data_IF_893487290429
#
_entry.id   IF_893487290429
#
_cell.length_a   1.000
_cell.length_b   1.000
_cell.length_c   1.000
_cell.angle_alpha   90.00
_cell.angle_beta   90.00
_cell.angle_gamma   90.00
#
_symmetry.space_group_name_H-M   'P 1'
#
loop_
_entity.id
_entity.type
_entity.pdbx_description
1 polymer ?
#
# COMPACT_ATOMS: atom_id res chain seq x y z
N UNK A 1 6.44 -18.10 -5.92
CA UNK A 1 6.05 -17.48 -7.52
C UNK A 1 6.16 -18.36 -8.42
N UNK A 2 4.57 -18.30 -9.55
CA UNK A 2 4.50 -19.64 -9.86
C UNK A 2 5.27 -19.49 -11.35
N UNK A 3 5.46 -21.47 -11.48
CA UNK A 3 6.84 -21.69 -12.34
C UNK A 3 6.16 -22.83 -12.66
N UNK A 4 6.71 -23.34 -13.99
CA UNK A 4 6.52 -24.02 -14.81
C UNK A 4 8.00 -25.08 -14.59
N UNK A 5 8.01 -26.66 -13.98
CA UNK A 5 9.13 -27.14 -14.23
C UNK A 5 8.66 -28.84 -14.56
N UNK A 6 9.46 -28.66 -15.07
CA UNK A 6 9.56 -30.60 -16.27
C UNK A 6 8.36 -30.74 -16.76
N UNK A 7 7.76 -29.08 -17.00
CA UNK A 7 6.23 -29.66 -18.33
C UNK A 7 4.95 -29.56 -16.70
N UNK A 8 5.49 -29.39 -15.25
CA UNK A 8 4.40 -29.60 -14.50
C UNK A 8 4.24 -27.98 -13.84
N UNK A 9 2.76 -27.70 -13.54
CA UNK A 9 2.35 -26.30 -12.96
C UNK A 9 3.07 -26.14 -11.23
N UNK A 10 3.89 -25.74 -10.66
CA UNK A 10 4.44 -25.25 -9.33
C UNK A 10 4.20 -24.03 -9.08
N UNK A 11 5.30 -23.65 -7.83
CA UNK A 11 5.78 -22.74 -7.16
C UNK A 11 7.21 -22.17 -6.45
N UNK A 12 8.36 -21.43 -7.28
CA UNK A 12 9.39 -20.73 -6.92
C UNK A 12 9.17 -20.66 -5.37
N UNK A 13 9.60 -20.80 -4.51
CA UNK A 13 9.43 -20.11 -2.77
C UNK A 13 10.31 -19.15 -3.18
N UNK A 14 9.98 -17.74 -2.53
CA UNK A 14 11.08 -16.96 -2.00
C UNK A 14 10.60 -16.98 -0.40
N UNK A 15 11.81 -16.50 0.83
CA UNK A 15 11.44 -16.60 1.80
C UNK A 15 12.07 -15.24 2.68
N UNK A 16 11.75 -15.07 4.02
CA UNK A 16 12.36 -14.54 4.97
C UNK A 16 11.89 -12.86 5.01
N UNK A 17 11.21 -12.45 3.93
CA UNK A 17 10.55 -11.04 3.39
C UNK A 17 10.15 -10.56 4.71
N UNK A 18 10.55 -9.17 5.04
CA UNK A 18 9.95 -8.63 6.32
C UNK A 18 10.12 -6.97 6.84
N UNK A 19 9.24 -6.41 7.35
CA UNK A 19 9.88 -4.64 7.89
C UNK A 19 9.65 -5.42 9.56
N UNK A 20 10.10 -3.61 9.92
CA UNK A 20 10.32 -4.02 11.66
C UNK A 20 10.85 -2.23 11.47
N UNK A 21 10.78 -1.99 12.73
CA UNK A 21 11.55 -0.87 13.58
C UNK A 21 13.45 -0.86 13.14
N UNK A 22 13.59 -1.90 13.28
CA UNK A 22 15.22 -2.11 13.50
C UNK A 22 15.96 -2.36 12.26
N UNK A 23 15.10 -3.46 11.10
CA UNK A 23 15.42 -3.86 9.86
C UNK A 23 14.06 -4.14 9.13
N UNK A 24 14.26 -3.88 7.21
CA UNK A 24 13.64 -4.27 6.42
C UNK A 24 13.90 -5.18 4.94
N UNK A 25 13.75 -5.91 5.00
CA UNK A 25 14.84 -6.93 4.24
C UNK A 25 13.85 -7.64 2.71
N UNK A 26 13.62 -7.55 1.61
CA UNK A 26 13.38 -8.38 0.72
C UNK A 26 13.34 -9.57 1.13
N UNK A 27 12.27 -10.65 0.68
CA UNK A 27 12.62 -12.44 0.79
C UNK A 27 13.67 -12.66 -0.60
N UNK A 28 14.09 -13.58 -0.37
CA UNK A 28 15.24 -14.36 -0.85
C UNK A 28 14.72 -15.41 -1.13
N UNK A 29 15.59 -15.90 -2.82
CA UNK A 29 15.07 -17.37 -3.50
C UNK A 29 16.04 -18.19 -2.09
N UNK A 30 14.75 -19.19 -1.78
CA UNK A 30 14.81 -20.51 -1.04
C UNK A 30 15.45 -21.58 -2.01
N UNK A 31 15.69 -21.31 -3.01
CA UNK A 31 15.96 -21.90 -4.38
C UNK A 31 15.40 -23.75 -4.34
N UNK A 32 14.26 -23.52 -4.02
CA UNK A 32 13.09 -24.30 -4.00
C UNK A 32 11.78 -24.03 -4.69
N UNK A 33 11.27 -25.52 -5.56
CA UNK A 33 10.12 -25.87 -6.03
C UNK A 33 9.01 -26.18 -5.86
N UNK A 34 8.01 -25.84 -5.52
CA UNK A 34 6.88 -27.45 -5.43
C UNK A 34 5.59 -26.78 -5.92
N UNK A 35 5.11 -28.64 -6.60
CA UNK A 35 3.82 -28.93 -7.29
C UNK A 35 2.60 -27.81 -6.37
N UNK A 36 1.47 -27.40 -7.34
CA UNK A 36 0.71 -26.65 -6.70
C UNK A 36 -0.05 -27.68 -5.22
N UNK A 37 -0.48 -29.19 -5.59
CA UNK A 37 -0.77 -29.29 -4.27
C UNK A 37 0.15 -29.51 -3.00
N UNK A 38 1.75 -29.36 -3.13
CA UNK A 38 2.13 -29.26 -2.09
C UNK A 38 2.85 -27.51 -1.51
N UNK A 39 1.49 -26.48 -1.78
CA UNK A 39 1.74 -25.78 -1.05
C UNK A 39 1.58 -25.42 0.57
N UNK A 40 0.36 -26.57 0.67
CA UNK A 40 0.24 -26.55 1.92
C UNK A 40 1.86 -27.45 3.22
N UNK A 41 1.67 -28.63 2.51
CA UNK A 41 3.08 -29.27 2.75
C UNK A 41 4.29 -28.33 3.36
N UNK A 42 4.66 -27.62 1.97
CA UNK A 42 5.88 -27.03 2.25
C UNK A 42 5.50 -25.77 3.54
N UNK A 43 4.11 -24.85 3.71
CA UNK A 43 4.01 -23.96 4.32
C UNK A 43 3.94 -24.43 5.66
N UNK A 44 3.69 -25.81 5.64
CA UNK A 44 3.80 -26.20 6.79
C UNK A 44 5.11 -26.93 7.33
N UNK A 45 6.28 -27.26 6.43
CA UNK A 45 7.62 -27.48 6.94
C UNK A 45 8.28 -26.34 7.00
N UNK A 46 8.14 -25.27 6.61
CA UNK A 46 8.90 -23.90 6.84
C UNK A 46 8.56 -23.26 7.82
N UNK A 47 7.15 -23.50 8.53
CA UNK A 47 6.44 -23.17 9.68
C UNK A 47 6.97 -23.46 11.14
N UNK A 48 7.33 -25.18 10.79
CA UNK A 48 7.80 -25.81 11.40
C UNK A 48 9.28 -25.88 11.72
N UNK A 49 9.87 -25.60 11.08
CA UNK A 49 11.36 -25.24 11.15
C UNK A 49 11.54 -24.04 11.99
N UNK A 50 10.80 -22.96 11.35
CA UNK A 50 10.83 -21.53 11.97
C UNK A 50 10.47 -21.70 13.50
N UNK A 51 9.57 -22.45 13.96
CA UNK A 51 8.94 -22.70 15.15
C UNK A 51 10.43 -23.25 16.03
N UNK A 52 10.69 -24.21 15.48
CA UNK A 52 11.42 -25.43 16.36
C UNK A 52 13.05 -25.03 16.50
N UNK A 53 13.83 -23.84 15.24
CA UNK A 53 14.82 -23.53 15.47
C UNK A 53 15.02 -21.59 15.61
N UNK A 54 13.47 -21.04 15.47
CA UNK A 54 13.30 -19.81 15.51
C UNK A 54 13.97 -19.23 16.95
N UNK A 55 15.05 -17.94 16.81
CA UNK A 55 14.97 -17.21 17.76
C UNK A 55 13.80 -16.82 18.94
N UNK A 56 13.57 -17.00 20.24
CA UNK A 56 12.54 -16.67 21.47
C UNK A 56 12.96 -15.37 22.20
N UNK A 57 14.33 -14.82 22.17
CA UNK A 57 15.24 -14.23 22.95
C UNK A 57 14.49 -12.52 22.44
N UNK A 58 15.11 -11.39 22.28
CA UNK A 58 14.74 -10.11 21.74
C UNK A 58 14.34 -10.11 20.23
N UNK A 59 12.54 -9.82 21.27
CA UNK A 59 11.40 -9.51 20.23
C UNK A 59 12.32 -9.05 18.46
N UNK A 60 12.86 -7.85 18.77
CA UNK A 60 13.33 -7.53 17.56
C UNK A 60 14.29 -8.52 16.31
N UNK A 61 14.56 -9.26 17.11
CA UNK A 61 15.43 -10.25 16.21
C UNK A 61 14.90 -12.07 16.24
N UNK A 62 13.60 -12.02 16.15
CA UNK A 62 12.65 -13.33 15.99
C UNK A 62 12.37 -13.56 14.86
N UNK A 63 11.84 -12.54 13.40
CA UNK A 63 11.41 -12.76 12.61
C UNK A 63 12.64 -13.60 11.59
N UNK A 64 12.06 -14.87 10.87
CA UNK A 64 12.43 -15.74 10.25
C UNK A 64 13.47 -15.52 9.51
N UNK A 65 13.70 -14.36 9.18
CA UNK A 65 15.33 -13.85 7.84
C UNK A 65 16.22 -13.43 9.40
N UNK A 66 15.89 -13.57 10.62
CA UNK A 66 16.89 -13.39 11.41
C UNK A 66 17.46 -14.92 11.54
N UNK A 67 16.56 -16.09 11.19
CA UNK A 67 17.04 -17.46 11.36
C UNK A 67 17.77 -18.11 10.47
N UNK A 68 17.32 -17.38 8.90
CA UNK A 68 17.63 -17.43 7.97
C UNK A 68 19.49 -17.35 7.67
N UNK A 69 19.43 -15.68 8.34
CA UNK A 69 20.79 -15.66 8.36
C UNK A 69 21.85 -16.01 9.41
N UNK A 70 21.36 -16.68 10.65
CA UNK A 70 22.23 -17.39 11.13
C UNK A 70 22.24 -18.91 11.03
N UNK A 71 21.47 -19.50 10.55
CA UNK A 71 21.98 -21.00 9.67
C UNK A 71 22.69 -20.68 8.26
N UNK A 72 22.26 -19.60 7.67
CA UNK A 72 22.72 -19.69 6.20
C UNK A 72 21.11 -20.47 5.12
N UNK A 73 21.23 -19.69 4.49
CA UNK A 73 20.19 -20.40 3.33
C UNK A 73 19.96 -21.92 3.27
N UNK A 74 21.10 -22.23 3.21
CA UNK A 74 21.47 -23.75 2.41
C UNK A 74 20.47 -25.02 3.32
N UNK A 75 21.25 -24.12 4.87
CA UNK A 75 20.76 -25.12 5.79
C UNK A 75 19.56 -24.71 6.31
N UNK A 76 18.70 -23.60 6.24
CA UNK A 76 17.68 -23.51 6.26
C UNK A 76 16.98 -24.51 5.78
N UNK A 77 17.10 -24.36 4.15
CA UNK A 77 16.29 -25.34 2.96
C UNK A 77 16.27 -26.97 3.47
N UNK A 78 17.58 -27.31 4.00
CA UNK A 78 17.74 -28.78 4.23
C UNK A 78 16.82 -29.13 5.73
N UNK A 79 16.77 -27.69 6.43
CA UNK A 79 15.90 -27.99 7.78
C UNK A 79 14.51 -28.07 7.08
N UNK A 80 13.87 -27.45 6.10
CA UNK A 80 12.50 -27.45 5.57
C UNK A 80 12.29 -28.80 4.73
N UNK A 81 13.16 -29.28 3.83
CA UNK A 81 13.29 -30.65 3.14
C UNK A 81 13.16 -31.98 4.24
N UNK A 82 13.77 -31.41 5.70
CA UNK A 82 13.69 -33.37 6.41
C UNK A 82 12.09 -32.44 6.71
N UNK A 83 11.19 -31.70 6.88
CA UNK A 83 10.10 -31.59 7.11
C UNK A 83 8.54 -32.15 6.35
N UNK A 84 9.25 -31.92 5.15
CA UNK A 84 8.32 -32.43 3.74
C UNK A 84 7.87 -34.28 4.03
N UNK A 85 6.69 -33.86 3.19
CA UNK A 85 6.24 -35.68 2.93
C UNK A 85 7.51 -36.10 1.72
N UNK A 86 7.94 -37.39 2.37
CA UNK A 86 9.01 -37.77 1.89
C UNK A 86 10.22 -37.08 2.05
N UNK A 87 10.27 -36.56 2.78
CA UNK A 87 11.85 -35.39 2.98
C UNK A 87 12.76 -35.13 1.69
N UNK A 88 11.97 -34.73 1.12
CA UNK A 88 12.23 -34.13 -0.30
C UNK A 88 12.00 -32.74 -0.82
N UNK A 89 13.02 -32.17 -1.58
CA UNK A 89 12.47 -30.71 -1.76
C UNK A 89 12.85 -30.52 -3.46
N UNK A 90 12.72 -30.39 -3.91
CA UNK A 90 12.88 -29.89 -5.77
C UNK A 90 13.73 -28.68 -5.03
N UNK A 91 14.84 -28.83 -6.33
CA UNK A 91 15.29 -26.99 -6.71
C UNK A 91 14.56 -26.51 -7.42
N UNK A 92 14.87 -25.03 -7.37
CA UNK A 92 14.25 -23.97 -8.25
C UNK A 92 14.18 -23.86 -9.79
N UNK A 93 13.06 -23.70 -10.27
CA UNK A 93 12.81 -23.55 -12.06
C UNK A 93 13.21 -22.10 -12.23
N UNK A 94 13.71 -22.79 -13.28
CA UNK A 94 14.54 -21.28 -14.51
C UNK A 94 13.06 -20.72 -14.83
N UNK A 95 11.97 -21.66 -15.16
CA UNK A 95 11.24 -20.94 -16.35
C UNK A 95 9.66 -20.41 -15.25
N UNK A 96 10.29 -19.17 -14.69
CA UNK A 96 9.16 -18.55 -14.20
C UNK A 96 8.02 -17.97 -15.33
N UNK A 97 6.90 -17.93 -14.75
CA UNK A 97 5.80 -17.72 -15.40
C UNK A 97 5.19 -15.73 -15.23
N UNK A 98 6.15 -15.12 -14.12
CA UNK A 98 5.70 -13.82 -14.00
C UNK A 98 6.60 -13.05 -15.03
N UNK A 99 5.99 -12.28 -15.89
CA UNK A 99 6.59 -11.68 -16.65
C UNK A 99 6.88 -10.45 -16.20
N UNK A 100 8.51 -10.35 -16.65
CA UNK A 100 9.30 -9.11 -16.06
C UNK A 100 9.01 -7.46 -16.49
N UNK A 101 9.06 -7.66 -17.67
CA UNK A 101 8.35 -6.37 -18.54
C UNK A 101 6.88 -6.52 -18.68
N UNK A 102 6.09 -5.72 -17.38
CA UNK A 102 5.28 -5.84 -17.06
C UNK A 102 4.90 -4.21 -17.06
N UNK A 103 3.61 -3.37 -16.77
CA UNK A 103 3.79 -2.46 -16.52
C UNK A 103 2.23 -2.30 -15.32
N UNK A 104 2.06 -2.46 -13.76
CA UNK A 104 1.48 -3.02 -13.08
C UNK A 104 -0.10 -1.86 -13.26
N UNK A 105 -0.96 -3.15 -13.70
CA UNK A 105 -2.25 -2.19 -13.91
C UNK A 105 -2.83 -1.66 -12.90
N UNK A 106 -3.85 -0.20 -13.01
CA UNK A 106 -4.83 0.33 -12.22
C UNK A 106 -5.94 -1.01 -12.11
N UNK A 107 -6.86 -1.10 -11.18
CA UNK A 107 -7.82 -1.95 -10.90
C UNK A 107 -9.05 -1.01 -10.36
N UNK A 108 -9.32 0.49 -10.25
CA UNK A 108 -10.29 1.26 -10.02
C UNK A 108 -10.91 1.21 -11.36
N UNK A 109 -12.21 1.79 -10.95
CA UNK A 109 -13.07 1.31 -12.21
C UNK A 109 -13.50 0.66 -12.94
N UNK A 110 -14.39 0.51 -13.82
CA UNK A 110 -14.85 -0.85 -14.76
C UNK A 110 -13.72 -1.23 -15.14
N UNK A 111 -14.09 -2.96 -15.28
CA UNK A 111 -12.93 -3.74 -16.08
C UNK A 111 -13.84 -4.81 -16.54
N UNK A 112 -13.76 -5.06 -17.75
CA UNK A 112 -13.80 -6.30 -18.38
C UNK A 112 -13.48 -7.48 -17.62
N UNK A 113 -13.97 -8.79 -17.19
CA UNK A 113 -13.59 -9.77 -16.86
C UNK A 113 -13.50 -10.51 -17.75
N UNK A 114 -12.47 -12.08 -17.53
CA UNK A 114 -12.69 -12.92 -18.59
C UNK A 114 -13.38 -13.50 -19.17
N UNK A 115 -14.41 -13.70 -18.03
CA UNK A 115 -15.79 -14.48 -18.71
C UNK A 115 -17.04 -13.25 -19.43
N UNK A 116 -17.06 -13.95 -20.37
CA UNK A 116 -17.65 -12.90 -21.76
C UNK A 116 -19.51 -12.52 -21.07
N UNK A 117 -19.36 -11.02 -20.86
CA UNK A 117 -20.46 -10.15 -20.49
C UNK A 117 -20.41 -9.53 -18.45
N UNK A 118 -19.40 -10.17 -17.90
CA UNK A 118 -18.85 -9.54 -16.72
C UNK A 118 -18.23 -8.58 -16.98
N UNK A 119 -18.01 -7.69 -16.00
CA UNK A 119 -17.44 -7.06 -15.42
C UNK A 119 -17.25 -6.75 -13.89
N UNK A 120 -15.53 -6.52 -13.39
CA UNK A 120 -15.56 -5.88 -12.07
C UNK A 120 -15.60 -4.68 -12.04
N UNK A 121 -15.60 -3.91 -10.83
CA UNK A 121 -16.12 -2.15 -10.70
C UNK A 121 -15.12 -2.25 -9.50
N UNK A 122 -14.02 -1.52 -9.33
CA UNK A 122 -12.67 -1.44 -8.03
C UNK A 122 -13.56 0.09 -7.77
N UNK A 123 -13.44 -0.18 -6.27
CA UNK A 123 -13.80 1.17 -5.50
C UNK A 123 -12.75 1.76 -4.45
N UNK A 124 -12.80 3.12 -4.59
CA UNK A 124 -12.05 3.62 -3.66
C UNK A 124 -12.88 3.67 -2.33
N UNK A 125 -12.02 3.17 -0.97
CA UNK A 125 -12.34 3.23 0.18
C UNK A 125 -11.43 3.90 0.86
N UNK A 126 -11.99 5.73 1.28
CA UNK A 126 -10.63 6.95 1.55
C UNK A 126 -9.84 5.89 2.96
N UNK A 127 -9.21 6.06 2.90
CA UNK A 127 -8.03 5.13 3.72
C UNK A 127 -8.80 4.15 4.46
N UNK A 128 -9.38 3.37 3.73
CA UNK A 128 -9.71 2.23 4.09
C UNK A 128 -11.08 2.28 5.45
N UNK A 129 -11.17 2.94 5.30
CA UNK A 129 -12.17 3.43 6.57
C UNK A 129 -13.98 3.29 6.14
N UNK A 130 -14.01 2.54 6.63
CA UNK A 130 -16.03 2.24 6.34
C UNK A 130 -16.68 2.29 8.06
N UNK A 131 -17.53 2.85 7.86
CA UNK A 131 -19.00 2.12 9.07
C UNK A 131 -19.81 1.58 8.78
N UNK A 132 -20.71 0.83 9.62
CA UNK A 132 -21.43 -0.12 10.29
C UNK A 132 -22.39 -0.33 8.34
N UNK A 133 -22.88 1.22 7.92
CA UNK A 133 -24.22 2.19 7.20
C UNK A 133 -23.14 1.25 5.90
N UNK A 134 -22.11 1.85 5.86
CA UNK A 134 -21.23 1.94 4.73
C UNK A 134 -21.64 0.09 3.84
N UNK A 135 -20.99 -0.49 5.47
CA UNK A 135 -20.54 -2.35 4.88
C UNK A 135 -22.15 -2.68 4.68
N UNK A 136 -22.96 -2.19 5.42
CA UNK A 136 -24.41 -2.96 4.99
C UNK A 136 -25.04 -2.58 3.23
N UNK A 137 -24.66 -1.40 3.14
CA UNK A 137 -24.58 -1.40 1.65
C UNK A 137 -24.09 -1.26 0.45
N UNK A 138 -22.58 -1.84 1.19
CA UNK A 138 -21.51 -2.62 0.13
C UNK A 138 -22.18 -3.90 -0.32
N UNK A 139 -22.55 -4.31 1.09
CA UNK A 139 -23.39 -5.90 0.83
C UNK A 139 -24.09 -5.77 -0.05
N UNK A 140 -25.42 -4.63 -0.07
CA UNK A 140 -26.69 -4.86 -0.84
C UNK A 140 -25.79 -4.90 -2.15
N UNK A 141 -24.95 -3.89 -2.66
CA UNK A 141 -24.60 -3.80 -3.71
C UNK A 141 -23.52 -4.77 -4.36
N UNK A 142 -23.26 -5.71 -3.11
CA UNK A 142 -22.36 -7.06 -3.90
C UNK A 142 -23.69 -8.19 -4.46
N UNK A 143 -24.91 -8.16 -3.40
CA UNK A 143 -25.61 -9.10 -3.94
C UNK A 143 -26.50 -8.58 -5.31
N UNK A 144 -26.73 -7.15 -5.29
CA UNK A 144 -27.84 -6.88 -6.22
C UNK A 144 -27.38 -6.69 -7.40
N UNK A 145 -25.79 -6.42 -7.88
CA UNK A 145 -25.26 -5.50 -9.26
C UNK A 145 -24.00 -7.24 -9.12
N UNK A 146 -23.23 -7.56 -8.18
CA UNK A 146 -22.55 -8.87 -8.21
C UNK A 146 -22.63 -10.56 -7.79
N UNK A 147 -22.10 -10.97 -7.30
CA UNK A 147 -22.95 -12.42 -6.92
C UNK A 147 -22.48 -12.63 -5.73
N UNK A 148 -22.94 -11.61 -4.55
CA UNK A 148 -22.33 -11.62 -3.41
C UNK A 148 -21.05 -11.44 -2.92
N UNK A 149 -20.17 -11.30 -3.76
CA UNK A 149 -18.87 -11.04 -2.91
C UNK A 149 -18.78 -9.82 -3.16
N UNK A 150 -17.24 -9.80 -2.51
CA UNK A 150 -16.57 -8.76 -2.09
C UNK A 150 -15.03 -8.93 -1.70
N UNK A 151 -14.46 -8.23 -2.70
CA UNK A 151 -12.75 -8.39 -3.03
C UNK A 151 -12.03 -7.32 -1.85
N UNK A 152 -10.97 -7.66 -0.80
CA UNK A 152 -10.75 -6.42 -0.11
C UNK A 152 -8.92 -6.19 -0.90
N UNK A 153 -8.26 -5.49 -1.17
CA UNK A 153 -7.23 -4.91 -1.47
C UNK A 153 -6.09 -4.27 -0.80
N UNK A 154 -4.71 -4.80 -0.88
CA UNK A 154 -3.66 -4.19 -0.21
C UNK A 154 -3.18 -2.91 -0.05
N UNK A 155 -4.49 -2.04 -0.91
CA UNK A 155 -4.26 -0.65 -1.02
C UNK A 155 -5.28 0.26 -0.16
N UNK A 156 -5.95 -1.03 1.03
CA UNK A 156 -7.23 -0.28 1.60
C UNK A 156 -8.72 -0.31 0.45
N UNK A 157 -8.64 -0.84 -0.45
CA UNK A 157 -9.66 -0.65 -1.34
C UNK A 157 -10.86 -2.06 -1.41
N UNK A 158 -11.64 -1.44 -2.20
CA UNK A 158 -12.60 -2.82 -2.33
C UNK A 158 -12.63 -2.70 -4.28
N UNK A 159 -13.35 -4.38 -4.28
CA UNK A 159 -13.57 -4.54 -5.61
C UNK A 159 -15.09 -5.80 -5.75
N UNK A 160 -16.19 -5.28 -6.55
CA UNK A 160 -17.56 -5.90 -6.34
C UNK A 160 -17.08 -6.64 -7.70
N UNK A 161 -16.73 -8.08 -8.17
CA UNK A 161 -16.60 -9.14 -8.93
C UNK A 161 -17.92 -9.33 -9.31
N UNK A 162 -17.79 -9.95 -10.71
CA UNK A 162 -19.08 -10.66 -11.19
C UNK A 162 -20.37 -9.92 -11.82
N UNK A 163 -19.90 -8.59 -11.75
CA UNK A 163 -20.75 -7.80 -12.29
C UNK A 163 -21.27 -7.86 -13.41
N UNK A 164 -23.13 -8.12 -13.80
CA UNK A 164 -23.13 -8.18 -15.27
C UNK A 164 -22.92 -6.50 -16.52
N UNK A 165 -21.94 -6.88 -17.31
CA UNK A 165 -22.02 -5.84 -17.70
C UNK A 165 -22.90 -4.51 -18.21
N UNK A 166 -23.97 -5.00 -18.43
CA UNK A 166 -25.38 -4.26 -18.78
C UNK A 166 -25.69 -3.45 -17.44
N UNK A 167 -25.29 -3.90 -16.32
CA UNK A 167 -26.06 -2.96 -14.95
C UNK A 167 -25.19 -2.42 -14.40
N UNK A 168 -23.42 -2.28 -15.01
CA UNK A 168 -22.53 -1.03 -14.66
C UNK A 168 -23.21 0.34 -14.65
N UNK A 169 -24.15 0.69 -15.48
CA UNK A 169 -24.58 2.03 -15.74
C UNK A 169 -25.26 2.61 -14.34
N UNK A 170 -26.20 1.12 -14.04
CA UNK A 170 -26.79 1.72 -12.74
C UNK A 170 -26.40 1.34 -11.69
N UNK A 171 -25.20 0.81 -11.27
CA UNK A 171 -24.28 0.56 -10.61
C UNK A 171 -23.68 1.85 -10.06
N UNK A 172 -23.22 2.62 -10.98
CA UNK A 172 -22.67 3.98 -11.00
C UNK A 172 -23.10 4.94 -10.82
N UNK A 173 -24.44 4.75 -10.90
CA UNK A 173 -25.24 5.70 -9.91
C UNK A 173 -25.68 6.15 -8.69
N UNK A 174 -25.22 4.78 -7.98
CA UNK A 174 -25.51 4.36 -6.65
C UNK A 174 -24.82 5.63 -5.61
N UNK A 175 -25.68 5.80 -4.18
CA UNK A 175 -25.67 6.78 -3.88
C UNK A 175 -24.05 6.61 -2.99
N UNK A 176 -23.83 5.77 -3.11
CA UNK A 176 -22.43 5.44 -1.98
C UNK A 176 -21.47 5.66 -2.97
N UNK A 177 -21.32 5.28 -3.84
CA UNK A 177 -20.18 5.21 -5.24
C UNK A 177 -20.21 6.85 -5.74
N UNK A 178 -21.28 7.60 -5.69
CA UNK A 178 -20.81 9.11 -6.18
C UNK A 178 -20.74 9.88 -4.97
N UNK A 179 -20.97 9.40 -3.28
CA UNK A 179 -21.22 10.38 -2.23
C UNK A 179 -19.86 10.26 -2.15
N UNK A 180 -18.98 8.72 -2.17
CA UNK A 180 -18.11 8.35 -0.80
C UNK A 180 -16.87 7.37 -1.57
N UNK A 181 -17.57 6.24 -2.09
CA UNK A 181 -17.09 5.18 -2.49
C UNK A 181 -16.36 5.36 -3.74
N UNK A 182 -16.32 6.50 -4.69
CA UNK A 182 -15.81 6.61 -6.08
C UNK A 182 -14.95 5.47 -6.58
N UNK A 183 -15.44 5.24 -7.98
CA UNK A 183 -14.45 4.45 -8.85
C UNK A 183 -13.89 5.19 -9.24
N UNK A 184 -13.61 6.65 -9.43
CA UNK A 184 -13.04 7.61 -10.16
C UNK A 184 -12.63 8.20 -8.92
N UNK A 185 -11.71 8.11 -8.14
CA UNK A 185 -11.27 9.07 -6.84
C UNK A 185 -10.18 9.75 -8.15
N UNK A 186 -9.16 11.02 -7.23
CA UNK A 186 -8.26 11.26 -7.51
C UNK A 186 -7.32 10.61 -7.63
N UNK A 187 -5.90 10.93 -8.74
CA UNK A 187 -5.00 10.28 -8.86
C UNK A 187 -3.94 9.88 -7.36
N UNK A 188 -3.95 10.75 -6.78
CA UNK A 188 -2.96 10.30 -5.75
C UNK A 188 -3.97 9.64 -4.79
N UNK A 189 -5.09 10.27 -4.62
CA UNK A 189 -6.30 9.22 -3.74
C UNK A 189 -5.89 7.16 -4.13
N UNK A 190 -6.01 7.32 -5.24
CA UNK A 190 -5.74 5.83 -5.95
C UNK A 190 -4.94 4.99 -5.18
N UNK A 191 -3.39 5.86 -4.93
CA UNK A 191 -2.50 5.07 -4.25
C UNK A 191 -2.40 5.50 -2.95
N UNK A 192 -3.14 6.07 -2.01
CA UNK A 192 -3.02 6.55 -0.58
C UNK A 192 -3.36 4.99 0.11
N UNK A 193 -2.42 4.87 0.82
CA UNK A 193 -2.89 4.00 1.97
C UNK A 193 -2.29 4.47 3.43
N UNK A 194 -3.07 4.37 4.69
CA UNK A 194 -2.83 4.76 5.80
C UNK A 194 -3.01 4.01 6.80
N UNK A 195 -1.93 3.74 7.56
CA UNK A 195 -2.20 2.80 8.86
C UNK A 195 -3.68 3.15 10.21
N UNK A 196 -3.61 2.50 11.37
CA UNK A 196 -4.80 2.70 12.24
C UNK A 196 -4.50 3.87 12.78
N UNK A 197 -3.41 4.62 13.22
CA UNK A 197 -2.85 5.72 13.81
C UNK A 197 -3.20 6.09 15.05
N UNK A 198 -2.76 7.13 15.88
CA UNK A 198 -3.25 7.50 17.31
C UNK A 198 -4.52 7.79 17.46
N UNK A 199 -5.54 7.64 16.58
CA UNK A 199 -6.97 7.34 16.62
C UNK A 199 -7.29 5.95 17.64
N UNK A 200 -6.63 4.75 17.29
CA UNK A 200 -6.94 3.74 18.12
C UNK A 200 -5.39 3.26 18.48
N UNK A 201 -4.68 3.03 18.04
CA UNK A 201 -3.42 2.02 17.70
C UNK A 201 -2.35 2.79 19.36
N UNK A 202 -2.43 2.15 20.09
CA UNK A 202 -1.48 2.61 21.43
C UNK A 202 0.09 2.75 21.04
N UNK A 203 0.37 2.34 19.83
CA UNK A 203 2.05 2.26 19.46
C UNK A 203 1.81 3.45 18.52
N UNK A 204 1.24 4.22 17.94
CA UNK A 204 1.65 5.13 16.84
C UNK A 204 1.56 6.51 17.79
N UNK A 205 3.00 7.04 17.02
CA UNK A 205 3.03 8.38 17.42
C UNK A 205 2.28 9.61 17.09
N UNK A 206 1.42 9.36 15.68
CA UNK A 206 0.74 10.53 15.17
C UNK A 206 -0.50 10.03 14.79
N UNK A 207 -1.90 10.72 14.64
CA UNK A 207 -2.74 10.29 14.04
C UNK A 207 -2.58 10.50 11.81
N UNK A 208 -3.20 9.13 11.44
CA UNK A 208 -2.72 8.97 10.35
C UNK A 208 -3.86 9.27 9.26
N UNK A 209 -4.94 8.97 9.61
CA UNK A 209 -6.21 8.54 8.50
C UNK A 209 -6.48 9.97 8.16
N UNK A 210 -7.48 10.75 9.45
CA UNK A 210 -7.44 12.00 8.80
C UNK A 210 -6.75 12.88 8.38
N UNK A 211 -5.23 13.02 8.64
CA UNK A 211 -4.44 14.00 8.66
C UNK A 211 -4.11 13.44 6.64
N UNK A 212 -3.77 11.45 6.59
CA UNK A 212 -3.13 11.44 5.16
C UNK A 212 -4.53 11.94 4.32
N UNK A 213 -5.90 12.17 4.65
CA UNK A 213 -6.61 12.81 3.49
C UNK A 213 -6.46 14.09 3.13
N UNK A 214 -6.39 14.91 4.34
CA UNK A 214 -6.12 16.54 4.23
C UNK A 214 -4.76 17.05 3.42
N UNK A 215 -3.96 16.10 3.61
CA UNK A 215 -2.40 16.56 3.26
C UNK A 215 -2.75 16.19 1.58
N UNK A 216 -3.30 14.99 1.48
CA UNK A 216 -3.63 14.55 -0.07
C UNK A 216 -3.94 15.59 -0.80
N UNK A 217 -5.45 15.67 -0.15
CA UNK A 217 -6.39 16.76 -1.00
C UNK A 217 -5.43 18.14 -1.21
N UNK A 218 -4.70 18.73 -0.13
CA UNK A 218 -4.30 19.80 -0.67
C UNK A 218 -3.01 19.96 -1.17
N UNK A 219 -2.38 19.00 -1.40
CA UNK A 219 -1.36 18.53 -2.23
C UNK A 219 -1.87 18.57 -4.01
N UNK A 220 -3.38 17.84 -4.25
CA UNK A 220 -3.99 17.95 -5.45
C UNK A 220 -4.32 19.30 -5.92
N UNK A 221 -4.94 19.68 -4.57
CA UNK A 221 -4.82 21.73 -5.07
C UNK A 221 -3.58 22.26 -5.58
N UNK A 222 -2.38 22.29 -5.61
CA UNK A 222 -1.24 22.22 -5.31
C UNK A 222 -0.17 21.91 -6.92
N UNK A 223 -0.75 20.46 -7.33
CA UNK A 223 -0.24 19.95 -8.52
C UNK A 223 -1.06 19.35 -9.20
N UNK A 224 -0.84 18.81 -10.25
CA UNK A 224 -1.70 17.94 -10.96
C UNK A 224 -0.67 16.77 -11.83
N UNK A 225 -1.21 15.84 -12.43
CA UNK A 225 -0.51 14.76 -13.36
C UNK A 225 -1.10 14.84 -14.34
N UNK A 226 -0.07 14.61 -15.60
CA UNK A 226 -0.50 14.88 -16.79
C UNK A 226 -1.44 13.97 -17.26
N UNK A 227 -2.56 14.01 -18.23
CA UNK A 227 -3.11 13.00 -18.58
C UNK A 227 -2.54 11.61 -19.02
N UNK A 228 -3.20 10.42 -18.68
CA UNK A 228 -2.81 9.15 -18.83
C UNK A 228 -1.26 8.84 -18.28
N UNK A 229 -0.61 9.93 -17.05
CA UNK A 229 0.61 9.32 -16.16
C UNK A 229 -0.30 9.33 -14.91
N UNK A 230 0.29 7.76 -14.06
CA UNK A 230 0.04 7.29 -13.02
C UNK A 230 0.39 8.41 -11.53
N UNK A 231 -0.48 8.54 -10.90
CA UNK A 231 -0.23 9.36 -9.28
C UNK A 231 0.76 8.46 -8.54
N UNK A 232 1.79 9.17 -8.00
CA UNK A 232 2.57 8.49 -7.02
C UNK A 232 1.73 7.70 -5.84
N UNK A 233 2.29 6.64 -5.52
CA UNK A 233 1.71 5.96 -4.50
C UNK A 233 2.59 6.26 -2.78
N UNK A 234 1.56 7.39 -2.17
CA UNK A 234 1.65 7.78 -1.00
C UNK A 234 1.20 6.75 0.45
N UNK A 235 2.14 6.79 1.28
CA UNK A 235 1.90 5.72 2.29
C UNK A 235 2.25 6.39 3.66
N UNK A 236 1.47 6.54 4.82
CA UNK A 236 1.27 6.90 5.95
C UNK A 236 1.62 5.42 6.95
N UNK A 237 2.12 5.35 7.61
CA UNK A 237 2.64 4.77 9.11
C UNK A 237 2.80 6.02 10.10
N UNK A 238 2.04 5.55 11.25
CA UNK A 238 1.92 6.14 12.73
C UNK A 238 3.36 6.16 13.63
N UNK A 239 3.73 4.57 12.99
CA UNK A 239 5.10 4.54 13.92
C UNK A 239 6.30 4.00 12.89
N UNK A 240 7.55 3.37 13.41
CA UNK A 240 8.22 2.60 12.94
C UNK A 240 8.01 1.05 12.89
N UNK A 241 6.85 0.68 12.70
CA UNK A 241 6.50 -0.41 12.91
C UNK A 241 5.76 -0.83 11.44
N UNK A 242 6.02 0.48 10.82
CA UNK A 242 5.77 0.27 9.13
C UNK A 242 4.23 -0.31 9.12
N UNK A 243 3.16 -0.27 9.64
CA UNK A 243 1.86 -1.23 9.41
C UNK A 243 1.82 -0.38 8.16
N UNK A 244 1.73 1.09 7.61
CA UNK A 244 1.52 1.34 6.26
C UNK A 244 2.65 0.90 5.37
N UNK A 245 3.50 0.48 5.78
CA UNK A 245 4.44 -0.17 4.61
C UNK A 245 5.18 0.92 3.92
N UNK A 246 6.01 1.90 4.24
CA UNK A 246 6.32 3.37 3.47
C UNK A 246 7.39 3.19 2.68
N UNK A 247 8.19 2.15 3.33
CA UNK A 247 9.09 1.70 2.59
C UNK A 247 8.96 1.08 0.71
N UNK A 248 7.65 0.63 0.32
CA UNK A 248 7.36 0.27 -0.37
C UNK A 248 6.73 1.62 -1.74
N UNK A 249 6.36 2.60 -0.53
CA UNK A 249 5.87 3.96 -1.54
C UNK A 249 6.67 5.03 -2.22
N UNK A 250 6.18 5.28 -3.06
CA UNK A 250 6.71 6.42 -4.02
C UNK A 250 7.56 7.69 -2.91
N UNK A 251 6.11 7.45 -2.12
CA UNK A 251 6.55 8.88 -1.10
C UNK A 251 6.06 8.34 -0.15
N UNK A 252 6.68 8.09 1.02
CA UNK A 252 6.43 7.85 2.17
C UNK A 252 6.24 7.89 3.49
N UNK A 253 5.49 8.39 4.89
CA UNK A 253 5.35 8.76 5.93
C UNK A 253 5.11 8.43 7.02
N UNK A 254 6.66 8.33 7.82
CA UNK A 254 6.50 8.03 8.98
C UNK A 254 6.97 8.44 10.34
N UNK A 255 5.93 8.64 11.12
CA UNK A 255 4.74 9.14 12.36
C UNK A 255 6.35 9.06 13.00
N UNK A 256 6.38 11.02 13.63
CA UNK A 256 7.61 10.90 14.52
C UNK A 256 7.14 12.47 15.61
N UNK A 257 7.67 12.37 16.57
CA UNK A 257 7.94 13.91 17.13
C UNK A 257 9.18 14.89 16.86
N UNK A 258 8.67 15.89 16.27
CA UNK A 258 9.39 16.57 16.02
C UNK A 258 9.82 18.21 16.83
N UNK A 259 10.21 19.21 16.08
CA UNK A 259 9.42 20.26 16.92
C UNK A 259 9.72 21.48 15.40
N UNK A 260 9.12 22.57 15.63
CA UNK A 260 8.72 23.76 14.68
C UNK A 260 9.91 24.66 14.65
N UNK A 261 9.50 25.70 13.50
CA UNK A 261 10.33 26.73 13.57
C UNK A 261 10.72 27.58 15.10
N UNK A 262 9.53 27.03 16.11
CA UNK A 262 9.60 28.38 16.86
C UNK A 262 10.16 27.49 18.39
N UNK A 263 10.12 26.10 17.81
CA UNK A 263 11.39 25.10 18.75
C UNK A 263 10.26 24.32 19.80
N UNK A 264 8.63 24.64 19.44
CA UNK A 264 7.35 23.74 19.98
C UNK A 264 7.53 22.35 19.76
N UNK A 265 7.14 21.43 20.03
CA UNK A 265 6.88 19.77 20.29
C UNK A 265 5.94 19.97 19.68
N UNK A 266 5.67 19.22 18.02
CA UNK A 266 4.60 18.91 17.36
C UNK A 266 4.70 17.80 16.89
N UNK A 267 3.97 17.00 15.95
CA UNK A 267 4.12 15.80 15.36
C UNK A 267 4.26 15.84 14.37
N UNK A 268 5.18 15.14 13.40
CA UNK A 268 6.15 15.07 12.08
C UNK A 268 5.78 13.84 11.24
N UNK A 269 6.67 13.61 10.37
CA UNK A 269 6.98 12.44 9.67
C UNK A 269 8.27 12.49 8.80
N UNK A 270 8.91 11.80 9.44
CA UNK A 270 9.92 11.14 8.50
C UNK A 270 9.43 10.62 7.14
N UNK A 271 9.94 11.73 5.93
CA UNK A 271 9.61 11.11 4.86
C UNK A 271 10.55 10.41 4.09
N UNK A 272 9.95 9.52 3.40
CA UNK A 272 10.78 8.03 2.81
C UNK A 272 10.17 8.35 0.78
N UNK A 273 11.63 7.70 0.28
CA UNK A 273 11.01 8.29 -1.51
C UNK A 273 12.26 7.13 -1.94
N UNK A 274 11.37 6.43 -2.77
CA UNK A 274 11.74 5.63 -3.77
C UNK A 274 12.03 4.31 -3.87
N UNK A 275 10.42 3.89 -2.93
CA UNK A 275 10.09 2.28 -3.22
C UNK A 275 9.42 2.06 -4.49
N UNK A 276 10.05 1.08 -4.66
CA UNK A 276 9.54 0.69 -6.11
C UNK A 276 8.57 -0.89 -5.82
N UNK A 277 7.67 -1.19 -6.81
CA UNK A 277 7.19 -2.83 -6.22
C UNK A 277 6.85 -3.54 -8.21
N UNK A 278 6.40 -4.37 -7.86
CA UNK A 278 6.41 -5.56 -9.03
C UNK A 278 7.64 -5.87 -9.12
N UNK A 279 8.38 -6.27 -10.41
CA UNK A 279 9.50 -7.13 -10.93
C UNK A 279 10.82 -6.58 -10.35
N UNK A 280 10.97 -5.17 -10.68
CA UNK A 280 11.92 -4.25 -10.29
C UNK A 280 11.37 -3.69 -8.72
N UNK A 281 11.44 -4.87 -8.12
CA UNK A 281 10.88 -3.92 -6.45
C UNK A 281 12.20 -2.80 -5.60
N UNK A 282 12.11 -2.19 -5.19
CA UNK A 282 12.93 -1.86 -4.11
C UNK A 282 12.66 -1.02 -2.83
N UNK A 283 13.41 -1.12 -1.94
CA UNK A 283 12.90 -0.77 -0.77
C UNK A 283 13.56 1.35 -0.38
N UNK A 284 12.20 1.93 -0.46
CA UNK A 284 13.01 3.14 -0.11
C UNK A 284 12.90 3.99 0.86
N UNK A 285 14.07 4.87 0.66
CA UNK A 285 15.07 5.15 1.85
C UNK A 285 14.77 6.57 2.25
N UNK A 286 15.23 6.62 3.58
CA UNK A 286 14.79 8.43 4.53
C UNK A 286 15.31 9.44 3.63
N UNK A 287 14.55 9.88 3.13
CA UNK A 287 14.55 11.24 2.15
C UNK A 287 15.05 12.28 3.22
N UNK A 288 14.23 12.81 4.01
CA UNK A 288 13.83 13.66 5.16
C UNK A 288 13.52 13.64 6.69
N UNK A 289 13.86 13.89 7.68
CA UNK A 289 14.07 13.43 8.63
C UNK A 289 13.19 14.49 9.30
N UNK A 290 11.86 14.08 10.20
CA UNK A 290 11.43 15.00 11.45
C UNK A 290 10.57 16.40 10.56
N UNK A 291 9.88 16.27 10.04
CA UNK A 291 9.36 17.84 8.85
C UNK A 291 7.96 17.62 9.83
N UNK A 292 7.46 18.66 10.45
CA UNK A 292 6.60 18.91 11.06
C UNK A 292 5.06 18.56 10.18
N UNK A 293 4.30 18.59 10.41
CA UNK A 293 3.05 17.67 9.55
C UNK A 293 2.40 19.03 8.90
N UNK A 294 2.66 20.25 9.48
CA UNK A 294 2.02 21.82 9.10
C UNK A 294 2.98 22.24 7.59
N UNK A 295 3.94 21.41 7.72
CA UNK A 295 4.97 21.89 6.89
C UNK A 295 5.31 20.90 5.21
N UNK A 296 4.49 19.90 5.56
CA UNK A 296 4.90 18.34 4.40
C UNK A 296 4.02 19.08 3.28
N UNK A 297 2.73 19.88 2.98
CA UNK A 297 2.08 20.20 1.69
C UNK A 297 3.29 20.21 0.84
N UNK A 298 4.12 21.56 1.14
CA UNK A 298 4.76 22.30 0.09
C UNK A 298 5.75 21.05 -0.31
N UNK A 299 6.60 20.21 0.33
CA UNK A 299 7.25 19.37 0.44
C UNK A 299 7.01 18.48 -0.48
N UNK A 300 5.92 17.38 -0.31
CA UNK A 300 5.19 16.74 -0.78
C UNK A 300 4.89 17.19 -2.40
N UNK A 301 4.77 18.58 -3.11
CA UNK A 301 4.54 19.03 -3.77
C UNK A 301 5.72 19.15 -4.96
N UNK A 302 6.82 19.68 -4.02
CA UNK A 302 8.06 20.28 -4.40
C UNK A 302 8.62 18.76 -5.06
N UNK A 303 8.29 17.49 -4.38
CA UNK A 303 9.12 16.07 -4.85
C UNK A 303 7.89 14.87 -6.09
N UNK A 304 6.48 15.65 -6.16
CA UNK A 304 6.19 15.09 -7.20
C UNK A 304 6.10 15.53 -8.42
N UNK A 305 6.91 17.59 -8.33
CA UNK A 305 7.17 17.88 -9.52
C UNK A 305 8.26 17.49 -9.84
N UNK A 306 9.20 17.43 -8.84
CA UNK A 306 10.52 17.20 -9.23
C UNK A 306 10.86 15.52 -9.89
N UNK A 307 10.14 14.69 -9.10
CA UNK A 307 11.07 12.85 -9.35
C UNK A 307 9.66 12.30 -9.81
N UNK A 308 8.69 12.91 -10.08
CA UNK A 308 7.11 11.87 -10.43
C UNK A 308 6.22 12.66 -11.73
N UNK A 309 6.95 13.87 -12.10
CA UNK A 309 6.44 14.45 -13.16
C UNK A 309 5.04 15.55 -13.01
N UNK A 310 4.65 15.68 -11.38
CA UNK A 310 3.26 16.49 -11.29
C UNK A 310 4.10 18.06 -11.73
N UNK A 311 2.80 18.71 -12.36
CA UNK A 311 3.13 20.02 -12.68
C UNK A 311 2.62 20.86 -11.75
N UNK A 312 2.82 22.10 -11.44
CA UNK A 312 1.52 22.95 -10.38
C UNK A 312 0.71 23.10 -11.37
N UNK A 313 -0.81 23.64 -10.17
CA UNK A 313 -1.78 24.16 -10.90
C UNK A 313 -1.12 25.71 -10.69
N UNK A 314 -1.36 26.79 -11.80
CA UNK A 314 -1.35 28.42 -11.65
C UNK A 314 -2.64 28.39 -10.61
N UNK A 315 -2.11 29.13 -9.62
CA UNK A 315 -3.06 30.00 -8.83
C UNK A 315 -3.85 30.74 -9.20
N UNK A 316 -5.18 30.66 -9.49
CA UNK A 316 -5.96 32.01 -9.21
C UNK A 316 -5.48 32.43 -7.97
N UNK A 317 -4.84 33.59 -8.14
CA UNK A 317 -4.42 34.71 -6.82
C UNK A 317 -5.57 34.56 -6.34
N UNK A 318 -5.91 34.21 -5.24
CA UNK A 318 -6.77 35.12 -4.39
C UNK A 318 -6.45 36.53 -3.79
N UNK A 319 -6.16 37.28 -4.56
CA UNK A 319 -5.74 38.56 -4.72
C UNK A 319 -6.86 39.58 -4.91
N UNK A 320 -7.77 39.90 -4.28
CA UNK A 320 -9.40 40.45 -3.97
C UNK A 320 -9.82 40.01 -2.42
N UNK A 321 -9.39 40.33 -1.80
CA UNK A 321 -10.34 40.97 -0.13
C UNK A 321 -9.38 41.66 0.74
N UNK A 322 -8.35 42.36 0.63
CA UNK A 322 -7.71 43.05 1.85
C UNK A 322 -7.35 44.61 1.73
N UNK A 323 -7.86 45.27 0.86
CA UNK A 323 -7.91 46.49 0.08
C UNK A 323 -9.57 47.27 1.02
N UNK A 324 -10.05 46.81 2.06
CA UNK A 324 -11.38 47.46 2.63
C UNK A 324 -10.91 47.48 3.66
N UNK A 325 -9.76 47.92 4.18
CA UNK A 325 -9.48 48.65 6.00
C UNK A 325 -8.45 50.29 6.03
N UNK A 326 -8.64 50.70 5.27
CA UNK A 326 -8.42 52.08 5.33
C UNK A 326 -9.26 53.09 5.14
N UNK A 327 -10.07 53.33 5.29
CA UNK A 327 -10.88 54.61 5.60
C UNK A 327 -12.50 54.41 6.03
N UNK A 328 -12.19 54.50 7.29
CA UNK A 328 -13.56 54.61 8.34
C UNK A 328 -12.88 54.81 9.93
N UNK A 329 -12.72 56.21 10.61
CA UNK A 329 -12.49 56.70 11.71
C UNK A 329 -12.04 58.02 11.36
N UNK A 330 -12.89 58.87 11.36
CA UNK A 330 -12.90 60.23 11.69
C UNK A 330 -14.30 61.03 11.49
N UNK A 331 -14.25 62.06 13.02
CA UNK A 331 -15.65 62.59 13.17
C UNK A 331 -17.02 62.04 13.19
N UNK A 332 -16.75 62.05 14.33
CA UNK A 332 -17.77 63.07 15.56
C UNK A 332 -17.84 62.42 16.66
#
# INVERSE_FOLDING_TARGET
MPATKDGRFGFNLLVGGFFSPKRCAEAVPLDAWVPGEDVVPVCKAILEAYRDLGSRGNRQKTRMMWLIDELGIEVFLSEVEKRMPGKYLERSSEEELVQKQWERRDYMGVHPQKQQGLSFVGLHVPVGRVQASDMHELARLADEYGSSELRLTVEQNIVIPNVDSSRVGALLEEALLKGRLSPEPSVLMRGLVACTGSQFCGQAIIETKARALKVTEEVERRVAFPEGRRGARMHWTGCPNTCGQVQVADVGFMGCMTRDAEGKVCEGADVYVGGRVGSDSHLGELYKKGVPCKDLVPLVADILVKHFGAVPREREDEDEDDEEEEHGIGAK
#
